data_IF_067713506856
#
_entry.id   IF_067713506856
#
_cell.length_a   1.000
_cell.length_b   1.000
_cell.length_c   1.000
_cell.angle_alpha   90.00
_cell.angle_beta   90.00
_cell.angle_gamma   90.00
#
_symmetry.space_group_name_H-M   'P 1'
#
loop_
_entity.id
_entity.type
_entity.pdbx_description
1 polymer ?
#
# COMPACT_ATOMS: atom_id res chain seq x y z
N UNK A 1 -16.97 -18.12 6.57
CA UNK A 1 -15.63 -17.55 6.01
C UNK A 1 -15.71 -17.90 5.06
N UNK A 2 -15.33 -19.50 4.45
CA UNK A 2 -15.33 -20.02 3.06
C UNK A 2 -15.94 -19.92 2.12
N UNK A 3 -17.19 -19.50 2.60
CA UNK A 3 -18.38 -19.38 1.30
C UNK A 3 -18.16 -18.34 0.58
N UNK A 4 -17.92 -16.81 2.04
CA UNK A 4 -17.81 -15.62 1.60
C UNK A 4 -16.85 -14.95 0.92
N UNK A 5 -15.76 -16.04 1.34
CA UNK A 5 -14.23 -15.69 0.29
C UNK A 5 -14.55 -16.00 -0.89
N UNK A 6 -14.89 -17.54 -1.17
CA UNK A 6 -14.97 -17.73 -2.44
C UNK A 6 -16.23 -16.97 -3.39
N UNK A 7 -17.21 -16.39 -2.32
CA UNK A 7 -17.95 -15.46 -3.88
C UNK A 7 -16.97 -14.29 -3.86
N UNK A 8 -17.13 -13.94 -2.96
CA UNK A 8 -15.87 -12.19 -3.10
C UNK A 8 -14.99 -12.72 -4.19
N UNK A 9 -13.96 -13.44 -4.68
CA UNK A 9 -12.83 -14.11 -5.05
C UNK A 9 -13.83 -14.04 -6.50
N UNK A 10 -14.70 -15.15 -6.35
CA UNK A 10 -15.27 -15.05 -8.06
C UNK A 10 -15.77 -13.95 -8.48
N UNK A 11 -16.92 -13.06 -7.75
CA UNK A 11 -16.89 -11.40 -7.75
C UNK A 11 -15.94 -10.59 -8.60
N UNK A 12 -14.50 -10.72 -7.50
CA UNK A 12 -13.70 -9.94 -7.81
C UNK A 12 -13.27 -10.53 -9.59
N UNK A 13 -12.68 -11.83 -9.44
CA UNK A 13 -12.11 -12.31 -10.81
C UNK A 13 -12.89 -12.35 -12.02
N UNK A 14 -14.49 -11.21 -11.97
CA UNK A 14 -15.40 -11.22 -13.07
C UNK A 14 -14.97 -10.13 -13.21
N UNK A 15 -15.49 -8.94 -12.04
CA UNK A 15 -15.43 -7.33 -12.22
C UNK A 15 -14.21 -7.14 -12.27
N UNK A 16 -13.44 -7.36 -11.87
CA UNK A 16 -12.35 -6.48 -11.99
C UNK A 16 -11.90 -6.68 -13.62
N UNK A 17 -11.35 -7.74 -14.17
CA UNK A 17 -10.73 -7.60 -15.73
C UNK A 17 -11.68 -7.32 -16.55
N UNK A 18 -13.50 -7.38 -16.04
CA UNK A 18 -13.96 -6.38 -17.23
C UNK A 18 -14.13 -4.94 -16.86
N UNK A 19 -13.42 -4.54 -15.78
CA UNK A 19 -13.59 -3.07 -15.17
C UNK A 19 -12.31 -2.93 -16.02
N UNK A 20 -11.05 -3.54 -15.66
CA UNK A 20 -10.03 -3.32 -17.03
C UNK A 20 -10.30 -3.13 -18.39
N UNK A 21 -11.11 -3.95 -18.61
CA UNK A 21 -11.19 -4.08 -20.21
C UNK A 21 -11.83 -2.68 -20.68
N UNK A 22 -12.84 -2.35 -19.71
CA UNK A 22 -13.69 -1.58 -20.23
C UNK A 22 -12.63 -0.02 -20.25
N UNK A 23 -12.06 0.24 -19.41
CA UNK A 23 -10.85 1.46 -19.12
C UNK A 23 -9.95 1.31 -20.24
N UNK A 24 -9.49 0.25 -20.72
CA UNK A 24 -8.74 -0.12 -22.14
C UNK A 24 -8.83 0.45 -22.80
N UNK A 25 -10.22 0.33 -23.32
CA UNK A 25 -10.93 -0.08 -24.65
C UNK A 25 -11.58 1.72 -24.54
N UNK A 26 -11.77 1.94 -23.60
CA UNK A 26 -12.24 3.68 -23.72
C UNK A 26 -11.48 4.39 -23.34
N UNK A 27 -10.02 4.08 -23.09
CA UNK A 27 -9.38 5.92 -22.66
C UNK A 27 -7.88 4.82 -23.26
N UNK A 28 -7.13 5.87 -24.13
CA UNK A 28 -5.53 5.76 -23.69
C UNK A 28 -4.88 5.39 -22.44
N UNK A 29 -5.03 4.07 -22.33
CA UNK A 29 -4.11 3.78 -20.87
C UNK A 29 -2.50 3.34 -21.53
N UNK A 30 -1.79 3.86 -20.26
CA UNK A 30 -0.21 3.51 -20.65
C UNK A 30 0.21 4.50 -21.58
N UNK A 31 -0.40 5.42 -22.17
CA UNK A 31 0.18 6.66 -22.86
C UNK A 31 1.36 7.42 -22.02
N UNK A 32 2.44 7.54 -21.49
CA UNK A 32 3.38 8.53 -20.62
C UNK A 32 2.82 10.27 -20.83
N UNK A 33 2.01 10.49 -22.06
CA UNK A 33 1.68 11.58 -21.75
C UNK A 33 -0.24 12.16 -21.85
N UNK A 34 -0.15 11.30 -21.44
CA UNK A 34 -2.02 10.93 -21.15
C UNK A 34 -2.38 11.17 -19.73
N UNK A 35 -2.88 10.80 -19.66
CA UNK A 35 -4.14 11.09 -18.29
C UNK A 35 -4.31 9.66 -17.67
N UNK A 36 -4.29 8.71 -17.98
CA UNK A 36 -4.19 7.08 -18.25
C UNK A 36 -2.77 6.58 -18.15
N UNK A 37 -2.10 7.04 -16.95
CA UNK A 37 -0.48 6.82 -17.18
C UNK A 37 -0.66 5.17 -16.09
N UNK A 38 -0.01 4.23 -16.91
CA UNK A 38 0.49 3.27 -15.99
C UNK A 38 1.70 3.03 -14.69
N UNK A 39 1.48 3.88 -14.08
CA UNK A 39 2.80 3.91 -12.57
C UNK A 39 3.01 2.71 -12.46
N UNK A 40 2.57 1.90 -12.00
CA UNK A 40 2.89 0.53 -11.70
C UNK A 40 3.77 -0.46 -12.97
N UNK A 41 3.49 -0.30 -14.21
CA UNK A 41 3.85 -0.83 -14.93
C UNK A 41 5.24 -0.46 -15.17
N UNK A 42 5.56 0.71 -15.18
CA UNK A 42 7.22 1.21 -15.16
C UNK A 42 8.21 0.73 -13.51
N UNK A 43 7.32 0.35 -12.67
CA UNK A 43 7.56 -0.26 -11.70
C UNK A 43 7.79 -1.49 -11.59
N UNK A 44 7.21 -1.98 -12.19
CA UNK A 44 7.80 -3.93 -12.45
C UNK A 44 8.58 -4.28 -13.80
N UNK A 45 8.57 -3.11 -14.77
CA UNK A 45 9.45 -3.40 -15.80
C UNK A 45 10.87 -3.12 -14.90
N UNK A 46 10.96 -2.25 -14.28
CA UNK A 46 12.71 -1.91 -13.53
C UNK A 46 12.38 -3.09 -12.20
N UNK A 47 11.59 -3.85 -11.86
CA UNK A 47 11.83 -4.80 -11.34
C UNK A 47 12.61 -6.06 -12.01
N UNK A 48 11.81 -6.35 -12.78
CA UNK A 48 11.79 -7.36 -14.33
C UNK A 48 13.76 -7.12 -14.76
N UNK A 49 13.71 -6.02 -15.44
CA UNK A 49 15.15 -5.34 -15.77
C UNK A 49 16.28 -5.56 -14.70
N UNK A 50 15.85 -5.16 -12.85
CA UNK A 50 16.98 -5.76 -12.32
C UNK A 50 17.21 -7.55 -12.16
N UNK A 51 16.32 -7.65 -12.07
CA UNK A 51 15.89 -9.52 -12.40
C UNK A 51 17.30 -10.15 -13.11
N UNK A 52 16.77 -9.40 -14.51
CA UNK A 52 17.32 -10.61 -15.08
C UNK A 52 19.36 -10.17 -15.59
N UNK A 53 19.43 -8.25 -15.17
CA UNK A 53 20.41 -7.59 -14.82
C UNK A 53 21.41 -8.27 -13.57
N UNK A 54 20.90 -8.57 -12.58
CA UNK A 54 21.15 -8.93 -11.34
C UNK A 54 22.08 -7.77 -10.53
N UNK A 55 22.64 -7.95 -9.65
CA UNK A 55 23.04 -7.07 -8.15
C UNK A 55 23.48 -5.77 -9.52
N UNK A 56 24.48 -6.41 -10.42
CA UNK A 56 25.13 -5.09 -11.02
C UNK A 56 24.31 -3.98 -11.39
N UNK A 57 22.80 -4.23 -11.38
CA UNK A 57 22.03 -3.32 -11.82
C UNK A 57 21.31 -2.38 -10.82
N UNK A 58 21.37 -2.86 -9.50
CA UNK A 58 21.32 -2.17 -8.35
C UNK A 58 22.35 -0.71 -7.85
N UNK A 59 21.60 0.22 -7.27
CA UNK A 59 22.27 1.60 -7.50
C UNK A 59 23.79 1.52 -6.48
N UNK A 60 24.25 1.80 -5.95
CA UNK A 60 25.68 1.94 -5.21
C UNK A 60 25.40 1.81 -3.77
N UNK A 61 25.47 1.57 -2.46
CA UNK A 61 24.76 0.91 -1.83
C UNK A 61 24.13 0.45 -1.15
N UNK A 62 23.52 0.28 -2.34
CA UNK A 62 21.88 -0.57 -2.31
C UNK A 62 22.36 -1.90 -1.32
N UNK A 63 22.72 -2.44 -1.44
CA UNK A 63 23.23 -3.72 -0.91
C UNK A 63 23.23 -3.44 1.20
N UNK A 64 24.33 -2.92 0.78
CA UNK A 64 24.50 -2.46 2.28
C UNK A 64 23.46 -2.05 2.95
N UNK A 65 22.46 -1.35 2.62
CA UNK A 65 21.19 -0.71 3.14
C UNK A 65 20.22 -1.87 3.24
N UNK A 66 20.20 -2.47 1.94
CA UNK A 66 19.19 -3.85 1.90
C UNK A 66 19.83 -4.58 3.60
N UNK A 67 20.83 -5.13 3.36
CA UNK A 67 20.92 -5.44 4.75
C UNK A 67 21.30 -5.01 5.98
N UNK A 68 21.46 -3.78 6.22
CA UNK A 68 21.19 -2.49 7.29
C UNK A 68 19.87 -2.94 7.80
N UNK A 69 18.82 -2.79 6.71
CA UNK A 69 17.57 -2.95 7.17
C UNK A 69 17.22 -4.32 7.51
N UNK A 70 17.69 -5.28 6.69
CA UNK A 70 16.96 -6.91 7.07
C UNK A 70 17.55 -7.07 8.74
N UNK A 71 18.42 -6.44 8.90
CA UNK A 71 19.42 -6.85 10.34
C UNK A 71 18.53 -5.91 11.48
N UNK A 72 18.49 -4.86 10.75
CA UNK A 72 17.62 -3.92 11.73
C UNK A 72 15.94 -4.92 12.13
N UNK A 73 15.43 -5.20 11.05
CA UNK A 73 14.11 -5.67 10.86
C UNK A 73 14.30 -7.13 11.81
N UNK A 74 15.50 -8.08 12.06
CA UNK A 74 15.57 -9.03 12.57
C UNK A 74 15.60 -8.72 13.51
N UNK A 75 16.63 -7.57 14.13
CA UNK A 75 16.31 -7.50 15.88
C UNK A 75 15.34 -6.86 16.47
N UNK A 76 14.98 -6.06 15.51
CA UNK A 76 13.65 -5.43 16.61
C UNK A 76 12.15 -6.49 16.24
N UNK A 77 12.03 -7.46 15.12
CA UNK A 77 10.97 -8.54 15.31
C UNK A 77 11.64 -9.33 16.78
N UNK A 78 13.02 -9.85 16.97
CA UNK A 78 13.35 -10.45 18.11
C UNK A 78 13.43 -10.04 19.04
N UNK A 79 13.33 -8.70 19.09
CA UNK A 79 13.59 -8.08 20.72
C UNK A 79 11.76 -8.12 20.94
N UNK A 80 10.88 -7.75 20.24
CA UNK A 80 9.67 -7.81 20.13
C UNK A 80 8.66 -8.82 20.75
N UNK A 81 9.48 -10.03 20.24
CA UNK A 81 9.51 -11.62 20.95
C UNK A 81 9.80 -12.04 21.96
N UNK A 82 10.79 -11.69 22.26
CA UNK A 82 11.78 -11.76 23.56
C UNK A 82 11.01 -11.55 25.10
N UNK A 83 10.81 -9.73 24.50
CA UNK A 83 10.02 -9.01 25.67
C UNK A 83 9.01 -8.27 25.13
N UNK A 84 7.50 -9.16 25.97
CA UNK A 84 6.49 -8.72 25.99
C UNK A 84 5.89 -7.50 26.83
N UNK A 85 7.21 -6.48 27.41
CA UNK A 85 6.68 -5.99 28.05
C UNK A 85 7.16 -4.39 27.16
N UNK A 86 8.26 -4.17 26.35
CA UNK A 86 8.96 -3.69 25.15
C UNK A 86 8.55 -3.64 23.88
N UNK A 87 8.16 -5.17 23.79
CA UNK A 87 7.47 -5.55 22.37
C UNK A 87 6.22 -4.45 22.11
N UNK A 88 5.49 -4.02 22.84
CA UNK A 88 4.23 -3.63 22.44
C UNK A 88 4.44 -2.01 22.50
N UNK A 89 5.56 -1.49 22.17
CA UNK A 89 6.36 -0.26 21.46
C UNK A 89 7.10 -0.33 20.54
N UNK A 90 7.24 -1.02 19.97
CA UNK A 90 8.46 -1.44 19.09
C UNK A 90 7.34 -1.71 17.51
N UNK A 91 8.19 -0.61 16.88
CA UNK A 91 7.86 -0.27 15.32
C UNK A 91 7.50 -1.74 14.70
N UNK A 92 6.83 -1.87 13.81
CA UNK A 92 6.94 -2.73 12.70
C UNK A 92 7.34 -2.75 11.74
N UNK A 93 8.85 -2.98 11.20
CA UNK A 93 9.86 -2.64 10.04
C UNK A 93 8.59 -3.13 8.74
N UNK A 94 7.73 -3.79 8.58
CA UNK A 94 6.68 -3.96 7.81
C UNK A 94 6.25 -2.84 7.49
N UNK A 95 5.57 -2.44 7.93
CA UNK A 95 4.79 -1.24 7.93
C UNK A 95 5.53 0.51 8.03
N UNK A 96 6.67 0.46 8.29
CA UNK A 96 7.44 0.94 7.57
C UNK A 96 8.19 1.20 6.35
N UNK A 97 8.51 0.02 5.90
CA UNK A 97 8.82 0.04 4.63
C UNK A 97 7.79 0.12 3.02
N UNK A 98 6.41 -0.09 3.70
CA UNK A 98 5.49 -0.01 2.71
C UNK A 98 5.35 1.15 2.54
N UNK A 99 5.47 2.24 2.93
CA UNK A 99 5.13 3.74 2.38
C UNK A 99 6.03 4.15 1.08
N UNK A 100 7.64 3.36 1.56
CA UNK A 100 8.50 3.92 0.38
C UNK A 100 7.93 3.43 -0.97
N UNK A 101 7.22 2.88 -1.55
CA UNK A 101 6.41 2.08 -2.64
C UNK A 101 5.45 2.70 -2.89
N UNK A 102 4.50 2.86 -1.83
CA UNK A 102 3.16 2.95 -2.07
C UNK A 102 2.58 4.43 -1.68
N UNK A 103 3.29 5.45 -1.38
CA UNK A 103 3.52 6.74 -1.06
C UNK A 103 2.78 6.76 0.71
N UNK A 104 3.27 8.13 1.39
CA UNK A 104 3.02 8.45 2.54
C UNK A 104 1.71 8.56 3.04
N UNK A 105 0.72 8.41 2.09
CA UNK A 105 -1.02 8.39 2.74
C UNK A 105 -0.88 7.46 3.26
N UNK A 106 -0.23 6.38 3.37
CA UNK A 106 -0.54 5.03 3.79
C UNK A 106 0.11 4.91 5.07
N UNK A 107 0.85 5.49 5.71
CA UNK A 107 1.20 6.10 6.94
C UNK A 107 -0.05 6.90 7.77
N UNK A 108 -0.86 7.62 7.18
CA UNK A 108 -1.67 8.69 7.48
C UNK A 108 -3.10 7.53 7.76
N UNK A 109 -3.15 6.38 6.65
CA UNK A 109 -4.37 5.89 7.01
C UNK A 109 -4.04 4.61 7.92
N UNK A 110 -2.80 4.05 8.19
CA UNK A 110 -2.45 3.37 9.46
C UNK A 110 -2.74 3.84 10.77
N UNK A 111 -2.40 5.30 10.89
CA UNK A 111 -2.21 5.78 11.92
C UNK A 111 -3.84 6.32 12.60
N UNK A 112 -5.09 6.42 11.39
CA UNK A 112 -6.21 6.70 11.60
C UNK A 112 -6.77 5.40 11.93
N UNK A 113 -6.28 3.95 11.38
CA UNK A 113 -6.33 2.54 11.49
C UNK A 113 -6.38 2.08 13.31
N UNK A 114 -4.92 2.80 13.64
CA UNK A 114 -4.93 2.22 14.73
C UNK A 114 -5.08 2.87 15.74
N UNK A 115 -5.80 4.09 15.54
CA UNK A 115 -7.01 5.32 16.59
C UNK A 115 -8.14 4.66 16.63
N UNK A 116 -8.66 4.06 15.73
CA UNK A 116 -9.61 3.12 15.62
C UNK A 116 -9.59 2.07 16.44
N UNK A 117 -8.81 1.45 16.07
CA UNK A 117 -8.60 0.43 16.97
C UNK A 117 -8.47 0.67 18.42
N UNK A 118 -7.55 1.49 18.71
CA UNK A 118 -7.41 1.75 20.48
C UNK A 118 -9.05 2.37 21.03
N UNK A 119 -9.36 3.20 20.24
CA UNK A 119 -10.72 3.55 20.71
C UNK A 119 -11.61 2.40 20.75
N UNK A 120 -11.62 1.73 20.24
CA UNK A 120 -12.52 0.25 20.04
C UNK A 120 -12.15 -0.32 21.28
N UNK A 121 -10.76 -1.23 21.65
CA UNK A 121 -10.24 -1.44 22.30
C UNK A 121 -10.65 -1.08 23.87
N UNK A 122 -10.92 0.35 24.00
CA UNK A 122 -11.53 0.80 25.30
C UNK A 122 -13.01 0.71 25.83
N UNK A 123 -13.21 0.84 24.09
CA UNK A 123 -14.91 0.64 24.40
C UNK A 123 -15.48 -0.57 24.87
N UNK A 124 -14.85 -1.99 23.77
CA UNK A 124 -15.59 -3.65 23.81
C UNK A 124 -14.44 -3.87 23.27
N UNK A 125 -13.14 -4.61 24.12
CA UNK A 125 -12.41 -5.69 23.95
C UNK A 125 -12.95 -6.63 22.93
N UNK A 126 -14.12 -6.99 23.26
CA UNK A 126 -14.37 -8.59 22.74
C UNK A 126 -14.64 -8.16 21.23
N UNK A 127 -15.68 -7.41 21.35
CA UNK A 127 -15.89 -7.35 19.50
C UNK A 127 -15.00 -6.71 18.94
N UNK A 128 -13.93 -6.05 19.44
CA UNK A 128 -12.72 -5.54 18.68
C UNK A 128 -11.66 -6.55 17.91
N UNK A 129 -12.08 -7.49 18.64
CA UNK A 129 -11.02 -8.58 17.98
C UNK A 129 -11.68 -9.08 17.08
N UNK A 130 -13.15 -9.26 16.71
CA UNK A 130 -13.46 -9.84 15.48
C UNK A 130 -13.46 -8.95 14.51
N UNK A 131 -14.19 -7.01 15.00
CA UNK A 131 -14.12 -6.06 13.90
C UNK A 131 -12.78 -5.48 13.36
N UNK A 132 -12.00 -5.76 13.67
CA UNK A 132 -10.47 -5.13 13.49
C UNK A 132 -9.95 -5.45 12.26
N UNK A 133 -10.04 -7.52 11.73
CA UNK A 133 -10.11 -8.07 10.79
C UNK A 133 -10.84 -7.43 9.54
N UNK A 134 -12.26 -7.42 9.20
CA UNK A 134 -13.07 -6.70 8.83
C UNK A 134 -12.77 -5.16 8.59
N UNK A 135 -13.02 -4.59 9.21
CA UNK A 135 -13.03 -3.08 9.20
C UNK A 135 -11.05 -2.60 8.23
N UNK A 136 -10.12 -3.39 8.89
CA UNK A 136 -8.79 -3.63 8.36
C UNK A 136 -9.10 -3.62 6.84
N UNK A 137 -9.72 -5.23 6.45
CA UNK A 137 -9.66 -5.29 5.07
C UNK A 137 -10.28 -4.45 4.29
N UNK A 138 -11.66 -3.73 4.78
CA UNK A 138 -12.52 -2.58 4.20
C UNK A 138 -11.44 -1.74 3.96
N UNK A 139 -10.54 -1.14 4.49
CA UNK A 139 -10.08 -0.11 4.64
C UNK A 139 -8.73 -0.85 3.39
N UNK A 140 -7.82 -1.70 3.59
CA UNK A 140 -7.01 -2.46 2.65
C UNK A 140 -7.46 -2.25 1.19
N UNK A 141 -8.92 -2.95 0.90
CA UNK A 141 -8.99 -3.53 -0.49
C UNK A 141 -9.96 -1.86 -0.79
N UNK A 142 -10.22 -0.91 -0.19
CA UNK A 142 -10.92 0.05 0.08
C UNK A 142 -9.61 1.48 -1.04
N UNK A 143 -8.64 1.21 -0.75
CA UNK A 143 -7.35 2.59 -1.12
C UNK A 143 -8.36 3.46 0.24
N UNK A 144 -8.65 3.31 1.46
CA UNK A 144 -10.02 3.31 1.92
C UNK A 144 -10.59 4.98 2.29
N UNK A 145 -9.57 5.89 2.24
CA UNK A 145 -9.77 7.04 2.73
C UNK A 145 -9.31 8.33 1.61
N UNK A 146 -8.60 8.35 0.39
CA UNK A 146 -8.05 8.37 -0.40
C UNK A 146 -8.29 8.58 -1.85
N UNK A 147 -8.83 7.33 -2.27
CA UNK A 147 -9.19 7.11 -3.75
C UNK A 147 -11.00 7.64 -4.41
N UNK A 148 -11.64 7.82 -3.20
CA UNK A 148 -12.97 8.36 -3.07
C UNK A 148 -12.63 9.48 -3.53
N UNK A 149 -12.12 10.35 -2.78
CA UNK A 149 -12.22 12.18 -2.76
C UNK A 149 -11.27 12.59 -4.07
N UNK A 150 -10.03 11.31 -4.19
CA UNK A 150 -9.36 11.89 -5.56
C UNK A 150 -10.31 11.17 -6.91
N UNK A 151 -11.13 10.30 -6.91
CA UNK A 151 -11.65 9.98 -7.94
C UNK A 151 -13.43 11.20 -8.31
N UNK A 152 -13.52 11.49 -6.94
CA UNK A 152 -14.71 12.75 -7.12
C UNK A 152 -13.99 14.21 -7.60
N UNK A 153 -12.86 14.37 -7.06
CA UNK A 153 -12.39 15.65 -7.67
C UNK A 153 -11.53 15.50 -9.07
N UNK A 154 -10.94 14.08 -9.18
CA UNK A 154 -10.89 13.93 -10.78
C UNK A 154 -11.84 13.52 -11.79
N UNK A 155 -13.00 13.80 -11.28
CA UNK A 155 -14.46 13.74 -11.74
C UNK A 155 -14.89 15.41 -12.19
N UNK A 156 -14.49 16.23 -10.76
CA UNK A 156 -15.26 17.45 -10.49
C UNK A 156 -14.05 18.34 -11.44
N UNK A 157 -12.99 17.52 -12.32
CA UNK A 157 -12.19 18.16 -12.86
C UNK A 157 -11.11 19.37 -12.37
N UNK A 158 -11.01 19.26 -11.14
CA UNK A 158 -10.16 20.27 -10.52
C UNK A 158 -8.82 20.19 -10.59
N UNK A 159 -8.26 21.38 -10.81
CA UNK A 159 -6.80 21.31 -10.99
C UNK A 159 -6.18 21.68 -9.49
N UNK A 160 -5.04 20.46 -9.55
CA UNK A 160 -4.38 20.74 -8.64
C UNK A 160 -3.80 22.09 -8.06
N UNK A 161 -4.25 22.51 -7.21
CA UNK A 161 -3.76 23.72 -6.44
C UNK A 161 -1.91 24.32 -6.62
N UNK A 162 -1.32 23.41 -6.82
CA UNK A 162 0.52 23.26 -6.65
C UNK A 162 0.93 21.67 -7.78
N UNK A 163 1.54 22.51 -8.71
CA UNK A 163 1.99 21.63 -9.55
C UNK A 163 3.82 21.49 -9.01
N UNK A 164 4.23 20.78 -8.34
CA UNK A 164 4.99 20.33 -8.02
C UNK A 164 5.88 19.59 -8.85
N UNK A 165 6.93 20.21 -9.96
CA UNK A 165 7.55 19.40 -10.86
C UNK A 165 9.07 19.39 -9.94
N UNK A 166 9.19 18.57 -9.74
CA UNK A 166 11.25 17.90 -9.39
C UNK A 166 11.87 18.01 -10.82
N UNK A 167 12.57 18.95 -11.37
CA UNK A 167 13.28 18.85 -12.19
C UNK A 167 14.61 18.76 -11.73
N UNK A 168 14.76 16.95 -11.89
CA UNK A 168 16.13 16.59 -11.65
C UNK A 168 17.25 17.26 -12.62
N UNK A 169 18.42 17.99 -11.70
CA UNK A 169 19.46 18.28 -12.04
C UNK A 169 20.44 17.66 -12.72
#
# INVERSE_FOLDING_TARGET
>A
MFVSQTLGTALGCVTAPLSFFLFYKAFDVGNPHGEFKAPYALIYRNMAILGVQGFSALPQHCLQLCYGFFAFAVLVNLVRDFSPKIGKYMPLPMVMGVPFLVGAYFAIDMCIGSLIVFTWHKLDSKKAALMVPAVASGLICGEGLWTLPASVLALAKVKPPMCMKFLGS
#
